data_IF_457161064337
#
_entry.id   IF_457161064337
#
_cell.length_a   1.000
_cell.length_b   1.000
_cell.length_c   1.000
_cell.angle_alpha   90.00
_cell.angle_beta   90.00
_cell.angle_gamma   90.00
#
_symmetry.space_group_name_H-M   'P 1'
#
loop_
_entity.id
_entity.type
_entity.pdbx_description
1 polymer ?
#
# COMPACT_ATOMS: atom_id res chain seq x y z
N UNK A 1 3.72 2.72 0.73
CA UNK A 1 4.08 2.75 2.42
C UNK A 1 4.63 1.29 2.59
N UNK A 2 5.57 1.38 3.25
CA UNK A 2 6.31 -0.13 4.29
C UNK A 2 7.14 0.37 5.80
N UNK A 3 5.84 -0.53 6.16
CA UNK A 3 6.83 -0.92 7.54
C UNK A 3 6.73 -2.23 8.05
N UNK A 4 6.42 -3.22 7.76
CA UNK A 4 6.50 -4.38 8.14
C UNK A 4 7.93 -5.14 8.41
N UNK A 5 7.92 -5.63 9.50
CA UNK A 5 9.60 -6.21 9.41
C UNK A 5 10.01 -7.22 7.92
N UNK A 6 8.85 -7.80 7.60
CA UNK A 6 9.76 -9.19 6.41
C UNK A 6 9.91 -8.20 5.24
N UNK A 7 9.16 -6.76 5.23
CA UNK A 7 9.76 -6.05 4.04
C UNK A 7 10.76 -4.99 3.87
N UNK A 8 11.23 -4.77 5.61
CA UNK A 8 12.22 -3.46 5.62
C UNK A 8 13.09 -3.85 6.31
N UNK A 9 13.88 -4.45 6.83
CA UNK A 9 14.11 -5.32 8.27
C UNK A 9 15.70 -5.98 7.82
N UNK A 10 15.40 -6.58 6.28
CA UNK A 10 16.39 -6.94 5.32
C UNK A 10 16.61 -6.07 4.56
N UNK A 11 17.83 -5.90 4.39
CA UNK A 11 18.81 -5.33 2.93
C UNK A 11 18.21 -6.15 1.95
N UNK A 12 18.26 -7.49 1.93
CA UNK A 12 18.41 -8.07 0.35
C UNK A 12 16.66 -7.89 0.09
N UNK A 13 15.96 -7.86 0.82
CA UNK A 13 14.46 -7.65 0.35
C UNK A 13 14.06 -6.44 -0.05
N UNK A 14 14.27 -5.32 1.36
CA UNK A 14 14.28 -3.83 1.08
C UNK A 14 14.78 -3.10 -0.19
N UNK A 15 16.46 -3.35 -0.65
CA UNK A 15 17.50 -2.73 -1.78
C UNK A 15 16.77 -3.28 -3.21
N UNK A 16 16.02 -4.48 -3.26
CA UNK A 16 15.47 -4.52 -4.97
C UNK A 16 14.31 -3.70 -4.60
N UNK A 17 13.19 -3.60 -3.49
CA UNK A 17 12.11 -2.65 -3.94
C UNK A 17 12.33 -1.47 -3.92
N UNK A 18 13.49 -0.97 -3.63
CA UNK A 18 13.79 0.87 -3.84
C UNK A 18 14.75 0.75 -5.21
N UNK A 19 15.25 0.05 -5.25
CA UNK A 19 15.92 -0.49 -7.17
C UNK A 19 14.62 0.05 -8.10
N UNK A 20 13.73 -0.92 -7.56
CA UNK A 20 12.32 -0.91 -8.93
C UNK A 20 11.69 0.42 -8.45
N UNK A 21 11.30 1.05 -7.44
CA UNK A 21 10.85 2.60 -7.24
C UNK A 21 11.42 3.35 -7.98
N UNK A 22 12.95 3.27 -7.82
CA UNK A 22 14.06 4.43 -8.70
C UNK A 22 14.56 4.73 -10.03
N UNK A 23 14.49 2.96 -10.43
CA UNK A 23 14.98 2.98 -11.78
C UNK A 23 13.46 2.62 -13.06
N UNK A 24 12.36 1.89 -12.15
CA UNK A 24 11.47 1.94 -12.61
C UNK A 24 10.01 2.82 -12.75
N UNK A 25 9.40 2.76 -11.43
CA UNK A 25 7.74 3.88 -11.27
C UNK A 25 8.65 4.72 -11.55
N UNK A 26 9.51 5.43 -10.96
CA UNK A 26 10.05 7.04 -11.04
C UNK A 26 10.35 7.30 -12.74
N UNK A 27 10.48 6.74 -13.55
CA UNK A 27 10.36 7.31 -15.14
C UNK A 27 8.99 7.83 -15.39
N UNK A 28 8.11 6.70 -14.92
CA UNK A 28 6.43 7.25 -15.29
C UNK A 28 5.64 8.73 -14.32
N UNK A 29 6.01 7.47 -12.85
CA UNK A 29 5.09 8.45 -11.78
C UNK A 29 5.90 9.18 -10.83
N UNK A 30 5.60 10.34 -10.28
CA UNK A 30 6.17 10.50 -9.18
C UNK A 30 5.73 9.82 -7.93
N UNK A 31 6.36 9.77 -6.82
CA UNK A 31 6.10 8.80 -5.59
C UNK A 31 6.33 9.75 -4.88
N UNK A 32 5.29 9.59 -3.65
CA UNK A 32 4.88 9.86 -2.46
C UNK A 32 4.67 8.81 -1.59
N UNK A 33 5.69 8.56 -0.58
CA UNK A 33 5.85 7.74 0.16
C UNK A 33 5.86 8.82 1.58
N UNK A 34 4.73 8.76 2.60
CA UNK A 34 5.03 8.57 3.70
C UNK A 34 5.50 7.81 4.89
N UNK A 35 6.80 8.03 5.35
CA UNK A 35 7.69 6.94 5.32
C UNK A 35 7.29 6.82 7.21
N UNK A 36 7.11 5.72 7.45
CA UNK A 36 7.22 4.95 8.73
C UNK A 36 8.94 5.02 9.58
N UNK A 37 8.94 5.19 11.07
CA UNK A 37 9.99 5.74 11.47
C UNK A 37 11.03 4.62 11.13
N UNK A 38 10.35 3.16 11.51
CA UNK A 38 11.47 2.07 11.44
C UNK A 38 11.96 1.85 10.15
N UNK A 39 11.45 2.02 8.94
CA UNK A 39 11.73 2.16 7.32
C UNK A 39 12.87 2.84 7.35
N UNK A 40 12.62 4.35 7.72
CA UNK A 40 13.84 5.47 7.62
C UNK A 40 15.09 5.29 8.37
N UNK A 41 14.65 4.28 9.73
CA UNK A 41 16.07 4.19 10.28
C UNK A 41 16.66 2.92 9.48
N UNK A 42 15.94 1.49 8.86
CA UNK A 42 16.56 0.62 7.75
C UNK A 42 17.09 1.39 6.70
N UNK A 43 16.22 2.47 5.96
CA UNK A 43 16.98 2.90 5.09
C UNK A 43 18.27 3.78 5.19
N UNK A 44 18.43 4.11 6.10
CA UNK A 44 19.62 5.08 6.49
C UNK A 44 20.66 3.58 7.14
N UNK A 45 20.22 2.72 8.18
CA UNK A 45 21.41 1.48 7.89
C UNK A 45 21.84 1.17 7.02
N UNK A 46 21.33 0.97 5.73
CA UNK A 46 21.48 0.43 4.70
C UNK A 46 22.08 1.27 3.66
N UNK A 47 22.12 2.07 3.83
CA UNK A 47 23.08 3.32 3.02
C UNK A 47 22.04 3.66 1.94
N UNK A 48 20.70 3.70 1.94
CA UNK A 48 19.82 4.19 0.75
C UNK A 48 19.01 5.72 1.05
N UNK A 49 19.51 5.49 2.34
CA UNK A 49 18.31 6.88 2.54
C UNK A 49 18.78 8.05 1.82
N UNK A 50 20.28 8.75 1.41
CA UNK A 50 20.81 9.23 0.67
C UNK A 50 20.14 9.48 -0.82
N UNK A 51 20.31 8.12 -1.64
CA UNK A 51 19.69 8.29 -3.09
C UNK A 51 18.25 8.52 -3.21
N UNK A 52 17.28 8.02 -1.76
CA UNK A 52 16.09 8.41 -1.96
C UNK A 52 15.65 9.71 -1.63
N UNK A 53 16.49 10.64 -0.87
CA UNK A 53 16.47 12.28 -0.46
C UNK A 53 17.19 13.06 -2.00
N UNK A 54 17.80 12.11 -3.19
CA UNK A 54 18.18 12.95 -4.01
C UNK A 54 17.29 13.04 -5.37
N UNK A 55 16.55 11.89 -5.00
CA UNK A 55 15.87 11.46 -6.55
C UNK A 55 14.74 12.16 -6.66
N UNK A 56 14.61 12.98 -7.42
CA UNK A 56 13.80 14.43 -8.15
C UNK A 56 12.46 13.52 -8.34
N UNK A 57 11.82 12.63 -8.50
CA UNK A 57 10.52 11.88 -8.70
C UNK A 57 10.17 11.33 -7.01
N UNK A 58 10.99 11.24 -6.05
CA UNK A 58 10.75 10.81 -5.10
C UNK A 58 10.63 12.26 -3.96
N UNK A 59 9.22 11.90 -2.92
CA UNK A 59 8.65 12.87 -2.30
C UNK A 59 8.33 12.07 -1.07
N UNK A 60 9.80 12.18 0.26
CA UNK A 60 9.82 11.64 1.16
C UNK A 60 8.86 12.33 2.26
N UNK A 61 8.00 11.85 2.70
CA UNK A 61 6.81 12.93 4.04
C UNK A 61 7.39 12.22 5.49
N UNK A 62 7.32 13.24 6.17
CA UNK A 62 7.34 12.59 7.75
C UNK A 62 5.63 11.81 7.53
N UNK A 63 5.72 11.06 8.68
CA UNK A 63 4.20 10.11 9.08
C UNK A 63 3.26 11.44 9.21
N UNK A 64 2.08 11.30 8.02
CA UNK A 64 0.79 12.54 8.34
C UNK A 64 0.03 11.74 8.63
N UNK A 65 -1.47 12.55 8.97
CA UNK A 65 -2.71 12.52 9.54
C UNK A 65 -3.51 11.45 8.54
N UNK A 66 -4.62 10.78 9.34
CA UNK A 66 -5.72 9.95 8.27
C UNK A 66 -5.89 10.47 7.28
N UNK A 67 -6.54 12.41 7.49
CA UNK A 67 -7.12 12.72 5.72
C UNK A 67 -5.87 12.91 5.18
N UNK A 68 -4.82 13.13 5.23
CA UNK A 68 -4.07 13.67 4.39
C UNK A 68 -3.78 12.13 3.63
N UNK A 69 -3.24 11.39 4.80
CA UNK A 69 -3.15 9.36 3.70
C UNK A 69 -4.13 9.32 2.86
N UNK A 70 -5.56 9.60 3.76
CA UNK A 70 -6.68 9.23 2.53
C UNK A 70 -7.04 10.09 1.39
N UNK A 71 -6.47 11.58 1.37
CA UNK A 71 -6.33 11.94 0.28
C UNK A 71 -5.05 11.77 -1.06
N UNK A 72 -4.06 11.48 -0.15
CA UNK A 72 -2.81 11.23 -1.19
C UNK A 72 -3.74 9.38 -1.94
N UNK A 73 -4.09 8.63 -1.22
CA UNK A 73 -4.64 7.62 -1.60
C UNK A 73 -5.98 7.94 -2.99
N UNK A 74 -6.50 8.65 -2.54
CA UNK A 74 -7.93 8.92 -3.50
C UNK A 74 -7.20 9.77 -4.89
N UNK A 75 -6.04 9.84 -5.07
CA UNK A 75 -5.31 10.69 -6.09
C UNK A 75 -4.62 10.06 -6.82
N UNK A 76 -4.02 8.93 -5.80
CA UNK A 76 -3.41 7.85 -6.23
C UNK A 76 -3.41 6.97 -7.82
N UNK A 77 -2.47 6.80 -8.30
CA UNK A 77 -2.66 5.82 -10.09
C UNK A 77 -2.64 4.52 -9.20
N UNK A 78 -1.72 4.28 -8.04
CA UNK A 78 -1.75 2.63 -7.35
C UNK A 78 -1.25 3.09 -6.47
N UNK A 79 -1.52 2.31 -5.64
CA UNK A 79 -0.69 2.36 -3.88
C UNK A 79 -0.03 0.84 -3.76
N UNK A 80 1.01 1.13 -3.15
CA UNK A 80 2.31 -0.15 -2.92
C UNK A 80 1.97 0.35 -1.40
N UNK A 81 1.61 -1.07 -0.86
CA UNK A 81 1.46 -0.84 0.74
C UNK A 81 1.73 -2.31 1.31
N UNK A 82 2.09 -2.55 2.83
CA UNK A 82 1.87 -3.87 3.75
C UNK A 82 1.31 -3.35 4.52
N UNK A 83 -0.08 -2.68 4.21
CA UNK A 83 -0.87 -2.15 5.72
C UNK A 83 -2.45 -2.63 5.65
N UNK A 84 -2.73 -3.26 6.02
CA UNK A 84 -4.07 -3.79 5.80
C UNK A 84 -5.14 -3.07 6.27
N UNK A 85 -5.01 -2.11 6.99
CA UNK A 85 -5.90 -0.81 6.95
C UNK A 85 -6.47 0.04 5.12
N UNK A 86 -4.59 0.17 4.47
CA UNK A 86 -4.79 0.82 3.16
C UNK A 86 -6.03 -0.01 2.05
N UNK A 87 -5.25 -1.50 2.18
CA UNK A 87 -5.83 -2.12 1.86
C UNK A 87 -7.81 -2.47 1.80
N UNK A 88 -8.24 -1.81 2.68
CA UNK A 88 -9.48 -1.27 2.89
C UNK A 88 -9.82 -0.04 2.04
N UNK A 89 -8.95 0.50 2.65
CA UNK A 89 -9.21 2.26 1.70
C UNK A 89 -9.37 2.34 0.35
N UNK A 90 -8.30 1.49 -0.04
CA UNK A 90 -8.20 1.26 -1.69
C UNK A 90 -9.24 0.43 -2.25
N UNK A 91 -9.82 -0.66 -1.77
CA UNK A 91 -11.09 -1.17 -1.99
C UNK A 91 -12.45 -0.34 -2.31
N UNK A 92 -12.36 0.44 -1.00
CA UNK A 92 -13.56 1.53 -0.98
C UNK A 92 -13.37 2.68 -2.00
N UNK A 93 -11.97 3.16 -2.58
CA UNK A 93 -11.79 4.46 -3.20
C UNK A 93 -11.46 3.39 -4.54
N UNK A 94 -11.86 2.53 -4.83
CA UNK A 94 -11.21 1.63 -5.92
C UNK A 94 -9.43 1.91 -6.86
N UNK A 95 -8.68 2.47 -6.17
CA UNK A 95 -7.26 2.66 -5.57
C UNK A 95 -6.91 1.15 -6.24
N UNK A 96 -6.54 0.80 -7.43
CA UNK A 96 -5.57 -0.58 -7.75
C UNK A 96 -4.43 -0.67 -6.37
N UNK A 97 -4.16 -1.58 -5.87
CA UNK A 97 -3.40 -1.62 -4.75
C UNK A 97 -2.15 -3.25 -4.78
N UNK A 98 -1.32 -2.65 -4.62
CA UNK A 98 -0.41 -3.94 -4.97
C UNK A 98 0.39 -4.21 -3.29
N UNK A 99 -0.77 -5.12 -3.09
CA UNK A 99 -0.42 -5.21 -1.44
C UNK A 99 1.04 -6.47 -1.62
N UNK A 100 2.59 -6.10 -0.54
CA UNK A 100 3.40 -6.41 -0.27
C UNK A 100 3.84 -7.52 0.97
N UNK A 101 2.23 -8.35 0.60
CA UNK A 101 2.51 -9.81 1.57
C UNK A 101 2.07 -10.82 0.91
N UNK A 102 2.46 -11.72 1.43
CA UNK A 102 2.27 -13.29 1.13
C UNK A 102 0.68 -13.68 1.18
N UNK A 103 0.11 -13.42 2.24
CA UNK A 103 -1.42 -13.60 2.74
C UNK A 103 -2.14 -12.09 3.74
N UNK A 104 -3.22 -12.19 3.49
CA UNK A 104 -4.25 -10.99 4.02
C UNK A 104 -4.80 -11.72 5.29
N UNK A 105 -5.32 -10.83 6.18
CA UNK A 105 -6.47 -11.02 6.92
C UNK A 105 -7.97 -10.21 6.42
N UNK A 106 -7.44 -9.64 5.28
CA UNK A 106 -8.64 -8.84 4.36
C UNK A 106 -9.10 -9.43 3.33
N UNK A 107 -9.11 -10.90 3.09
CA UNK A 107 -9.34 -12.20 1.94
C UNK A 107 -10.51 -11.31 1.06
N UNK A 108 -11.77 -10.25 1.54
CA UNK A 108 -12.86 -9.27 0.96
C UNK A 108 -11.98 -8.74 0.09
N UNK A 109 -11.08 -7.62 0.37
CA UNK A 109 -10.41 -6.74 -0.63
C UNK A 109 -9.15 -6.69 -1.99
N UNK A 110 -8.94 -8.42 -1.99
CA UNK A 110 -8.63 -8.95 -3.06
C UNK A 110 -9.61 -8.96 -4.38
N UNK A 111 -8.64 -8.28 -5.37
CA UNK A 111 -9.28 -8.51 -6.77
C UNK A 111 -10.17 -9.93 -7.04
N UNK A 112 -9.59 -10.79 -6.60
CA UNK A 112 -10.47 -12.35 -6.87
C UNK A 112 -11.86 -12.26 -6.27
N UNK A 113 -12.00 -11.36 -4.93
CA UNK A 113 -13.07 -11.51 -4.75
C UNK A 113 -13.88 -10.15 -4.72
N UNK A 114 -13.52 -9.28 -5.95
CA UNK A 114 -14.30 -8.12 -6.25
C UNK A 114 -13.80 -6.87 -5.67
N UNK A 115 -12.71 -6.97 -5.06
CA UNK A 115 -11.55 -5.93 -4.22
C UNK A 115 -10.85 -5.34 -5.32
N UNK A 116 -10.34 -4.56 -4.84
CA UNK A 116 -8.84 -3.63 -5.24
C UNK A 116 -7.26 -4.40 -5.49
N UNK A 117 -7.06 -5.15 -4.02
CA UNK A 117 -5.74 -5.38 -3.85
C UNK A 117 -5.37 -6.82 -4.61
N UNK A 118 -4.03 -6.75 -5.22
CA UNK A 118 -3.36 -8.35 -5.26
C UNK A 118 -2.45 -8.32 -4.92
N UNK A 119 -2.36 -9.48 -3.77
CA UNK A 119 -1.12 -9.96 -3.24
C UNK A 119 -0.03 -9.91 -3.83
N UNK A 120 1.31 -9.27 -3.59
CA UNK A 120 2.63 -9.41 -4.56
C UNK A 120 3.52 -9.94 -3.52
N UNK A 121 3.23 -10.29 -2.83
CA UNK A 121 4.45 -10.47 -1.84
C UNK A 121 5.72 -9.49 -1.68
N UNK A 122 6.76 -9.71 -1.68
CA UNK A 122 8.23 -9.34 -1.77
C UNK A 122 9.29 -9.83 -2.85
N UNK A 123 8.63 -10.15 -3.92
CA UNK A 123 9.00 -10.74 -4.91
C UNK A 123 8.48 -9.86 -6.05
N UNK A 124 10.21 -9.12 -6.39
CA UNK A 124 10.54 -8.14 -7.40
C UNK A 124 9.95 -8.24 -8.65
N UNK A 125 9.83 -9.77 -8.90
CA UNK A 125 9.55 -9.76 -10.48
C UNK A 125 7.90 -9.99 -10.68
N UNK A 126 7.37 -10.49 -9.50
CA UNK A 126 5.81 -10.54 -9.31
C UNK A 126 5.54 -8.86 -9.08
N UNK A 127 6.08 -8.07 -8.81
CA UNK A 127 5.53 -6.81 -7.96
C UNK A 127 5.72 -6.17 -9.53
N UNK A 128 6.60 -6.10 -10.25
CA UNK A 128 6.92 -5.25 -11.53
C UNK A 128 6.07 -6.11 -12.62
N UNK A 129 5.29 -6.94 -12.91
CA UNK A 129 4.32 -7.65 -13.60
C UNK A 129 3.20 -6.90 -13.07
N UNK A 130 2.83 -6.65 -11.72
CA UNK A 130 1.66 -6.80 -11.65
C UNK A 130 1.53 -5.19 -11.22
N UNK A 131 2.44 -4.31 -11.37
CA UNK A 131 2.30 -3.16 -11.47
C UNK A 131 2.30 -2.62 -12.94
N UNK A 132 3.08 -3.21 -13.91
CA UNK A 132 2.56 -2.99 -15.38
C UNK A 132 0.86 -3.23 -15.77
N UNK A 133 0.48 -4.55 -15.16
CA UNK A 133 -0.88 -4.88 -15.21
C UNK A 133 -2.01 -3.68 -14.85
N UNK A 134 -1.41 -2.99 -13.25
CA UNK A 134 -2.38 -2.09 -12.66
C UNK A 134 -2.75 -0.74 -13.55
N UNK A 135 -1.51 -0.14 -14.23
CA UNK A 135 -1.40 0.96 -14.90
C UNK A 135 -2.25 0.96 -15.99
N UNK A 136 -2.63 -0.58 -16.32
CA UNK A 136 -4.09 -0.27 -17.44
C UNK A 136 -5.42 -0.55 -17.29
N UNK A 137 -5.70 -1.18 -15.44
CA UNK A 137 -6.97 -0.93 -15.07
C UNK A 137 -7.43 0.32 -14.37
N UNK A 138 -8.42 0.63 -14.85
CA UNK A 138 -9.59 0.94 -14.21
C UNK A 138 -9.67 1.14 -12.96
N UNK A 139 -10.14 2.46 -12.41
CA UNK A 139 -10.57 2.37 -10.45
C UNK A 139 -11.91 1.84 -10.62
N UNK A 140 -11.94 0.79 -10.07
CA UNK A 140 -13.57 0.60 -9.67
C UNK A 140 -13.39 0.33 -7.97
N UNK A 141 -14.18 1.43 -7.73
CA UNK A 141 -14.66 1.96 -6.27
C UNK A 141 -15.74 0.32 -5.90
N UNK A 142 -14.85 -0.55 -4.73
CA UNK A 142 -15.60 -1.36 -4.63
C UNK A 142 -16.39 -1.44 -2.60
N UNK A 143 -17.82 -1.77 -2.68
CA UNK A 143 -18.31 -1.09 -1.07
C UNK A 143 -18.67 -3.08 -0.76
N UNK A 144 -17.68 -3.45 -0.40
CA UNK A 144 -18.38 -4.89 0.45
C UNK A 144 -20.04 -4.74 1.39
N UNK A 145 -20.46 -5.74 1.63
CA UNK A 145 -21.34 -6.17 1.99
C UNK A 145 -21.21 -5.93 3.60
N UNK A 146 -21.84 -4.96 4.20
CA UNK A 146 -22.04 -4.46 5.54
C UNK A 146 -21.18 -3.27 5.75
N UNK A 147 -20.68 -2.67 5.22
CA UNK A 147 -19.16 -1.66 4.68
C UNK A 147 -20.28 -0.42 5.00
N UNK A 148 -21.29 -0.47 5.48
CA UNK A 148 -22.05 0.63 5.13
C UNK A 148 -21.71 1.77 6.30
N UNK A 149 -20.98 1.75 7.75
CA UNK A 149 -20.39 2.33 8.23
C UNK A 149 -21.57 2.36 9.72
N UNK A 150 -22.29 1.52 9.61
CA UNK A 150 -23.29 0.97 11.09
C UNK A 150 -23.02 -0.46 11.76
N UNK A 151 -21.50 -0.54 11.07
CA UNK A 151 -21.17 -2.15 12.14
C UNK A 151 -21.14 -1.85 13.46
N UNK A 152 -21.02 -0.51 13.95
CA UNK A 152 -21.16 -0.58 15.77
C UNK A 152 -22.64 -0.81 15.83
N UNK A 153 -23.39 -0.36 15.88
CA UNK A 153 -24.65 -0.47 15.54
C UNK A 153 -25.16 -2.02 16.00
N UNK A 154 -24.92 -2.47 14.80
CA UNK A 154 -25.21 -4.14 14.84
C UNK A 154 -24.55 -4.99 15.71
N UNK A 155 -23.47 -4.30 16.16
CA UNK A 155 -22.33 -5.23 17.70
C UNK A 155 -22.99 -4.56 18.90
N UNK A 156 -23.77 -3.63 18.46
CA UNK A 156 -24.54 -3.24 19.82
C UNK A 156 -25.87 -3.98 20.17
N UNK A 157 -26.56 -4.06 18.98
CA UNK A 157 -27.87 -4.80 19.29
C UNK A 157 -27.74 -6.20 19.26
N UNK A 158 -26.23 -7.21 18.77
CA UNK A 158 -26.37 -8.13 19.11
C UNK A 158 -25.97 -8.68 20.30
N UNK A 159 -25.33 -7.63 21.14
CA UNK A 159 -24.97 -7.42 22.21
C UNK A 159 -26.02 -7.85 23.35
N UNK A 160 -26.74 -6.90 23.26
CA UNK A 160 -27.99 -6.83 24.06
C UNK A 160 -29.30 -7.61 23.82
N UNK A 161 -29.25 -8.19 22.51
CA UNK A 161 -29.93 -9.21 22.38
C UNK A 161 -29.75 -10.46 22.92
N UNK A 162 -28.41 -10.78 23.49
CA UNK A 162 -28.10 -11.83 24.89
C UNK A 162 -28.27 -11.34 25.42
#
# INVERSE_FOLDING_TARGET
TLHRPSNVDEREVLDPIIRFLLDEVSKDLSIIWPIHPRTQKQLKTFGLWEELLAHPQMILLHPIGYHEMLRLNMDAQVMLTDSGGLQEECCVLGTPCLTLRWNTERPITLEENGGASILVGNNISRIREEYQNTLQKDRKPVRPELWDGATAKRCLEAILSY
#
